data_IF_979388064843
#
_entry.id   IF_979388064843
#
_cell.length_a   1.000
_cell.length_b   1.000
_cell.length_c   1.000
_cell.angle_alpha   90.00
_cell.angle_beta   90.00
_cell.angle_gamma   90.00
#
_symmetry.space_group_name_H-M   'P 1'
#
loop_
_entity.id
_entity.type
_entity.pdbx_description
1 polymer ?
#
# COMPACT_ATOMS: atom_id res chain seq x y z
N UNK A 1 5.60 16.83 -12.69
CA UNK A 1 4.58 15.74 -11.95
C UNK A 1 5.26 16.39 -10.45
N UNK A 2 4.32 16.56 -9.67
CA UNK A 2 5.03 17.00 -8.03
C UNK A 2 5.24 15.69 -7.37
N UNK A 3 6.65 16.25 -6.57
CA UNK A 3 7.39 15.52 -5.48
C UNK A 3 6.14 14.78 -4.88
N UNK A 4 6.48 13.36 -4.70
CA UNK A 4 5.53 12.65 -3.67
C UNK A 4 4.61 11.97 -4.19
N UNK A 5 4.40 12.30 -5.25
CA UNK A 5 2.96 11.79 -6.35
C UNK A 5 2.86 11.11 -7.36
N UNK A 6 3.13 9.75 -6.89
CA UNK A 6 2.64 8.30 -7.90
C UNK A 6 1.34 8.79 -8.84
N UNK A 7 1.64 7.49 -9.34
CA UNK A 7 0.42 7.40 -10.18
C UNK A 7 -0.63 6.98 -9.55
N UNK A 8 -0.61 6.51 -8.79
CA UNK A 8 -1.90 5.97 -7.87
C UNK A 8 -2.46 6.94 -7.21
N UNK A 9 -1.29 8.14 -6.31
CA UNK A 9 -2.04 9.11 -5.63
C UNK A 9 -2.57 10.28 -6.68
N UNK A 10 -1.80 10.47 -8.15
CA UNK A 10 -2.50 11.32 -9.36
C UNK A 10 -3.99 10.86 -9.30
N UNK A 11 -4.20 9.43 -10.06
CA UNK A 11 -5.07 8.89 -10.05
C UNK A 11 -6.21 9.18 -9.26
N UNK A 12 -5.91 8.59 -7.89
CA UNK A 12 -6.83 8.92 -6.96
C UNK A 12 -7.35 10.33 -6.61
N UNK A 13 -6.31 11.05 -6.83
CA UNK A 13 -6.80 13.14 -6.46
C UNK A 13 -7.93 12.73 -7.61
N UNK A 14 -8.12 12.69 -9.18
CA UNK A 14 -8.79 13.16 -10.18
C UNK A 14 -9.64 12.26 -10.16
N UNK A 15 -9.77 10.99 -9.55
CA UNK A 15 -10.88 9.98 -9.56
C UNK A 15 -12.13 10.96 -8.31
N UNK A 16 -11.27 11.14 -6.92
CA UNK A 16 -11.97 11.45 -5.40
C UNK A 16 -12.17 13.42 -5.43
N UNK A 17 -11.61 13.65 -5.88
CA UNK A 17 -11.58 14.91 -6.02
C UNK A 17 -12.26 16.07 -6.95
N UNK A 18 -11.81 15.27 -7.64
CA UNK A 18 -11.96 15.99 -9.86
C UNK A 18 -13.28 15.04 -10.54
N UNK A 19 -14.00 14.09 -9.85
CA UNK A 19 -14.51 13.66 -10.16
C UNK A 19 -14.26 12.76 -11.62
N UNK A 20 -13.10 12.81 -11.88
CA UNK A 20 -12.50 12.46 -13.13
C UNK A 20 -12.81 10.70 -13.67
N UNK A 21 -13.08 10.16 -14.73
CA UNK A 21 -13.94 8.71 -15.23
C UNK A 21 -12.66 8.47 -15.31
N UNK A 22 -11.67 8.05 -14.44
CA UNK A 22 -10.05 7.38 -14.73
C UNK A 22 -9.88 5.68 -13.38
N UNK A 23 -9.40 4.49 -13.89
CA UNK A 23 -9.23 4.10 -12.87
C UNK A 23 -8.00 4.08 -11.88
N UNK A 24 -8.74 3.79 -10.41
CA UNK A 24 -7.70 3.67 -9.74
C UNK A 24 -7.09 2.20 -9.40
N UNK A 25 -5.81 1.93 -9.33
CA UNK A 25 -5.26 0.48 -9.14
C UNK A 25 -4.91 0.40 -7.49
N UNK A 26 -5.54 0.44 -6.75
CA UNK A 26 -5.06 -0.70 -5.52
C UNK A 26 -4.43 -1.70 -5.33
N UNK A 27 -4.23 -2.29 -4.16
CA UNK A 27 -3.81 -3.72 -4.29
C UNK A 27 -4.90 -4.52 -4.57
N UNK A 28 -6.01 -3.75 -4.05
CA UNK A 28 -7.62 -4.54 -3.81
C UNK A 28 -8.04 -4.79 -5.46
N UNK A 29 -7.90 -3.46 -5.80
CA UNK A 29 -8.76 -3.94 -7.49
C UNK A 29 -7.54 -4.75 -8.17
N UNK A 30 -5.83 -4.56 -8.29
CA UNK A 30 -5.46 -5.30 -8.91
C UNK A 30 -5.39 -6.81 -8.88
N UNK A 31 -6.01 -7.16 -7.93
CA UNK A 31 -6.39 -8.59 -7.40
C UNK A 31 -7.87 -8.84 -8.31
N UNK A 32 -8.53 -8.53 -7.76
CA UNK A 32 -9.96 -8.14 -8.38
C UNK A 32 -9.72 -8.47 -10.16
N UNK A 33 -8.95 -7.46 -10.74
CA UNK A 33 -8.57 -7.80 -12.31
C UNK A 33 -8.13 -9.20 -12.57
N UNK A 34 -6.75 -9.77 -11.83
CA UNK A 34 -5.97 -10.41 -12.11
C UNK A 34 -7.24 -12.50 -11.93
N UNK A 35 -8.00 -11.95 -11.08
CA UNK A 35 -9.04 -12.95 -10.80
C UNK A 35 -9.77 -13.16 -11.82
N UNK A 36 -10.58 -12.07 -12.07
CA UNK A 36 -11.39 -12.15 -13.32
C UNK A 36 -10.77 -12.48 -15.07
N UNK A 37 -9.66 -11.98 -15.11
CA UNK A 37 -9.22 -12.32 -16.44
C UNK A 37 -8.31 -13.44 -16.30
N UNK A 38 -8.51 -14.33 -15.39
CA UNK A 38 -7.42 -15.64 -14.77
C UNK A 38 -5.93 -15.53 -15.47
N UNK A 39 -5.27 -14.14 -15.03
CA UNK A 39 -4.50 -13.62 -15.60
C UNK A 39 -3.22 -13.19 -14.69
N UNK A 40 -2.01 -13.14 -14.62
CA UNK A 40 -1.03 -12.54 -14.48
C UNK A 40 -0.37 -11.16 -15.00
N UNK A 41 -1.47 -10.12 -14.27
CA UNK A 41 -1.10 -8.42 -15.44
C UNK A 41 0.07 -7.62 -14.67
N UNK A 42 0.50 -7.73 -15.69
CA UNK A 42 1.81 -6.29 -15.98
C UNK A 42 0.96 -4.71 -15.60
N UNK A 43 1.55 -3.85 -14.64
CA UNK A 43 1.37 -2.94 -14.32
C UNK A 43 0.51 -2.03 -15.30
N UNK A 44 1.02 -1.89 -16.78
CA UNK A 44 0.54 -1.10 -17.68
C UNK A 44 -0.84 -1.86 -17.95
N UNK A 45 -0.66 -3.19 -18.12
CA UNK A 45 -2.09 -4.07 -18.70
C UNK A 45 -3.09 -3.86 -17.35
N UNK A 46 -2.38 -4.22 -16.21
CA UNK A 46 -3.69 -3.43 -14.86
C UNK A 46 -4.70 -2.35 -14.73
N UNK A 47 -3.56 -1.32 -15.11
CA UNK A 47 -4.16 0.11 -15.52
C UNK A 47 -4.96 -0.01 -16.57
N UNK A 48 -4.66 0.14 -17.42
CA UNK A 48 -5.39 -0.37 -18.82
C UNK A 48 -6.84 -0.96 -18.68
N UNK A 49 -6.77 -2.27 -18.16
CA UNK A 49 -8.07 -2.73 -18.13
C UNK A 49 -9.12 -1.98 -17.16
N UNK A 50 -8.46 -1.24 -16.11
CA UNK A 50 -9.08 -0.47 -14.44
C UNK A 50 -10.02 0.37 -15.32
N UNK A 51 -8.85 1.51 -16.09
CA UNK A 51 -9.33 2.24 -17.22
C UNK A 51 -10.96 2.11 -18.09
N UNK A 52 -10.42 1.15 -18.67
CA UNK A 52 -11.66 0.74 -19.64
C UNK A 52 -13.09 0.01 -19.07
N UNK A 53 -12.89 -0.31 -17.76
CA UNK A 53 -14.19 -0.14 -17.10
C UNK A 53 -15.16 0.46 -15.89
N UNK A 54 -14.74 2.03 -16.32
CA UNK A 54 -14.88 2.94 -14.99
C UNK A 54 -16.02 3.47 -16.28
N UNK A 55 -17.07 3.12 -15.71
CA UNK A 55 -18.64 3.81 -16.41
C UNK A 55 -18.36 5.52 -16.44
N UNK A 56 -18.90 6.14 -17.31
CA UNK A 56 -18.47 7.46 -17.74
C UNK A 56 -19.47 8.17 -16.83
N UNK A 57 -19.21 9.29 -15.86
CA UNK A 57 -19.79 10.12 -15.12
C UNK A 57 -19.80 9.44 -13.85
N UNK A 58 -19.03 8.00 -13.49
CA UNK A 58 -19.59 7.28 -12.46
C UNK A 58 -18.05 6.84 -11.89
N UNK A 59 -16.90 7.79 -12.22
CA UNK A 59 -15.24 7.67 -11.44
C UNK A 59 -15.30 7.30 -10.27
N UNK A 60 -15.73 8.48 -9.74
CA UNK A 60 -16.28 8.24 -7.91
C UNK A 60 -16.74 7.41 -7.48
N UNK A 61 -17.78 6.90 -7.52
CA UNK A 61 -18.55 5.80 -6.78
C UNK A 61 -18.18 4.61 -7.71
N UNK A 62 -17.71 4.12 -8.80
CA UNK A 62 -17.02 3.20 -9.02
C UNK A 62 -15.76 2.67 -8.76
N UNK A 63 -15.00 3.73 -8.41
CA UNK A 63 -13.25 3.44 -7.69
C UNK A 63 -13.25 2.65 -6.19
N UNK A 64 -14.54 3.74 -6.00
CA UNK A 64 -14.61 3.26 -4.00
C UNK A 64 -15.75 1.57 -4.11
N UNK A 65 -16.06 1.27 -5.21
CA UNK A 65 -17.45 -0.01 -4.95
C UNK A 65 -16.25 -0.62 -5.30
N UNK A 66 -15.40 -0.51 -6.03
CA UNK A 66 -14.06 -1.78 -6.25
C UNK A 66 -13.24 -2.01 -6.04
N UNK A 67 -13.04 -0.71 -5.20
CA UNK A 67 -11.70 -1.37 -3.78
C UNK A 67 -12.83 -1.64 -2.44
N UNK A 68 -13.93 -1.55 -2.08
CA UNK A 68 -14.75 -2.29 -0.93
C UNK A 68 -15.13 -3.59 -1.42
N UNK A 69 -15.56 -3.76 -2.69
CA UNK A 69 -15.30 -5.14 -3.43
C UNK A 69 -14.49 -6.05 -3.15
N UNK A 70 -13.31 -5.17 -3.41
CA UNK A 70 -11.85 -6.43 -3.17
C UNK A 70 -11.11 -6.66 -1.78
N UNK A 71 -11.85 -5.66 -1.26
CA UNK A 71 -11.65 -6.14 0.35
C UNK A 71 -12.63 -6.51 1.22
N UNK A 72 -13.61 -6.55 0.70
CA UNK A 72 -15.04 -7.28 1.58
C UNK A 72 -15.10 -8.75 1.20
N UNK A 73 -15.34 -8.72 -0.38
CA UNK A 73 -15.76 -9.92 -0.46
C UNK A 73 -14.64 -10.42 -1.63
N UNK A 74 -13.91 -10.02 -2.62
CA UNK A 74 -12.80 -10.49 -3.39
C UNK A 74 -11.40 -10.45 -2.19
N UNK A 75 -11.28 -10.69 -1.25
CA UNK A 75 -10.37 -11.06 -0.23
C UNK A 75 -9.58 -11.86 -0.88
N UNK A 76 -7.87 -11.18 -0.56
CA UNK A 76 -6.64 -11.91 -0.66
C UNK A 76 -7.00 -13.50 0.15
N UNK A 77 -7.26 -13.40 1.15
CA UNK A 77 -7.40 -14.71 1.87
C UNK A 77 -8.71 -15.13 1.67
N UNK A 78 -8.88 -16.34 1.55
CA UNK A 78 -10.29 -17.13 1.86
C UNK A 78 -11.79 -15.59 1.22
N UNK A 79 -11.76 -15.66 -0.29
CA UNK A 79 -12.77 -14.27 -0.98
C UNK A 79 -13.95 -15.21 -0.90
N UNK A 80 -14.96 -14.40 -0.60
CA UNK A 80 -16.49 -15.17 -0.47
C UNK A 80 -17.21 -15.62 -1.93
N UNK A 81 -16.44 -16.81 -2.67
CA UNK A 81 -16.83 -16.71 -3.99
C UNK A 81 -18.46 -17.27 -4.06
N UNK A 82 -18.49 -17.58 -2.97
CA UNK A 82 -19.98 -18.04 -3.16
C UNK A 82 -21.00 -17.20 -2.78
N UNK A 83 -21.02 -16.10 -2.32
CA UNK A 83 -21.96 -15.06 -2.66
C UNK A 83 -21.14 -13.64 -3.46
N UNK A 84 -20.36 -14.25 -4.15
CA UNK A 84 -19.77 -13.20 -5.33
C UNK A 84 -20.54 -12.64 -6.30
N UNK A 85 -21.14 -11.25 -6.35
CA UNK A 85 -22.02 -10.84 -7.78
C UNK A 85 -21.52 -11.10 -8.94
N UNK A 86 -19.83 -11.22 -9.10
CA UNK A 86 -19.00 -11.13 -10.30
C UNK A 86 -18.47 -12.82 -10.34
N UNK A 87 -18.90 -13.78 -9.83
CA UNK A 87 -18.72 -15.10 -9.96
C UNK A 87 -18.84 -15.94 -11.55
N UNK A 88 -19.78 -14.99 -11.91
CA UNK A 88 -20.25 -15.84 -13.37
C UNK A 88 -18.83 -15.04 -14.04
N UNK A 89 -18.31 -14.31 -13.96
CA UNK A 89 -17.39 -13.65 -15.33
C UNK A 89 -16.16 -13.29 -14.37
N UNK A 90 -15.92 -14.23 -13.47
CA UNK A 90 -14.57 -14.55 -12.71
C UNK A 90 -14.02 -15.63 -13.60
N UNK A 91 -12.62 -15.60 -14.52
CA UNK A 91 -12.10 -16.40 -14.92
C UNK A 91 -11.34 -17.74 -14.29
N UNK A 92 -10.58 -17.21 -12.96
CA UNK A 92 -10.02 -17.83 -11.95
C UNK A 92 -10.94 -18.91 -11.29
N UNK A 93 -12.49 -18.38 -10.97
CA UNK A 93 -13.82 -19.43 -10.49
C UNK A 93 -14.16 -20.20 -11.27
N UNK A 94 -13.92 -19.98 -12.96
CA UNK A 94 -14.66 -20.59 -13.88
C UNK A 94 -14.00 -21.71 -14.40
N UNK A 95 -12.37 -21.35 -14.54
CA UNK A 95 -11.18 -22.10 -15.21
C UNK A 95 -10.35 -23.16 -14.00
N UNK A 96 -10.51 -22.36 -12.75
CA UNK A 96 -9.61 -23.18 -11.68
C UNK A 96 -8.07 -22.36 -12.32
N UNK A 97 -7.19 -23.17 -11.10
CA UNK A 97 -5.61 -22.74 -11.44
C UNK A 97 -5.53 -22.28 -9.95
N UNK A 98 -3.70 -21.73 -10.40
CA UNK A 98 -2.89 -20.91 -9.36
C UNK A 98 -3.89 -19.72 -9.35
N UNK A 99 -4.40 -19.09 -8.15
CA UNK A 99 -4.52 -17.89 -7.68
C UNK A 99 -3.46 -16.94 -8.86
N UNK A 100 -3.97 -16.21 -9.96
CA UNK A 100 -2.80 -14.98 -10.33
C UNK A 100 -2.39 -14.32 -9.54
N UNK A 101 -3.58 -13.51 -8.72
CA UNK A 101 -3.14 -12.56 -8.00
C UNK A 101 -1.91 -12.20 -7.24
N UNK A 102 -1.51 -13.43 -6.52
CA UNK A 102 -0.11 -13.02 -5.91
C UNK A 102 1.23 -12.60 -6.88
N UNK A 103 0.94 -12.50 -8.38
CA UNK A 103 2.10 -12.65 -9.29
C UNK A 103 1.99 -11.34 -9.90
N UNK A 104 0.89 -10.49 -9.49
CA UNK A 104 0.39 -9.15 -10.29
C UNK A 104 1.14 -8.24 -10.36
N UNK A 105 1.17 -7.21 -11.00
CA UNK A 105 1.80 -6.00 -10.66
C UNK A 105 0.91 -5.32 -9.81
N UNK A 106 1.55 -4.39 -8.71
CA UNK A 106 0.10 -3.66 -8.29
C UNK A 106 -0.46 -4.83 -6.54
N UNK A 107 -0.25 -6.04 -6.55
CA UNK A 107 -0.80 -6.72 -5.52
C UNK A 107 0.26 -6.49 -4.34
N UNK A 108 -0.20 -6.47 -3.27
CA UNK A 108 1.03 -6.50 -2.00
C UNK A 108 1.99 -7.98 -1.98
N UNK A 109 2.88 -7.60 -2.07
CA UNK A 109 3.50 -8.24 -0.98
C UNK A 109 3.35 -8.72 0.37
N UNK A 110 3.32 -10.42 1.02
CA UNK A 110 3.52 -10.22 2.37
C UNK A 110 4.65 -9.49 2.96
N UNK A 111 3.41 -8.70 4.29
CA UNK A 111 4.16 -7.82 5.08
C UNK A 111 5.10 -8.44 5.82
N UNK A 112 6.21 -8.26 5.98
CA UNK A 112 6.56 -9.15 7.44
C UNK A 112 6.05 -9.01 8.32
N UNK A 113 6.29 -9.89 9.61
CA UNK A 113 6.05 -9.93 10.94
C UNK A 113 6.26 -7.98 11.63
N UNK A 114 5.55 -7.76 12.67
CA UNK A 114 5.57 -6.60 12.96
C UNK A 114 6.69 -6.16 14.25
N UNK A 115 6.74 -7.78 14.41
CA UNK A 115 7.85 -7.56 15.47
C UNK A 115 8.87 -8.17 15.03
N UNK A 116 10.46 -7.05 15.81
CA UNK A 116 11.40 -7.00 14.96
C UNK A 116 11.72 -6.31 13.51
N UNK A 117 10.64 -5.88 13.04
CA UNK A 117 10.29 -4.91 11.79
C UNK A 117 11.11 -3.56 12.23
N UNK A 118 11.37 -2.74 10.73
CA UNK A 118 12.12 -1.52 10.67
C UNK A 118 11.08 -0.24 11.10
N UNK A 119 9.85 -0.60 10.64
CA UNK A 119 8.35 -0.08 11.19
C UNK A 119 8.02 -0.33 12.83
N UNK A 120 8.89 -1.12 13.42
CA UNK A 120 8.44 -1.28 14.78
C UNK A 120 9.48 0.12 15.63
N UNK A 121 10.81 -0.28 14.41
CA UNK A 121 11.95 0.92 15.30
C UNK A 121 11.49 2.04 15.42
N UNK A 122 11.38 2.26 14.15
CA UNK A 122 10.88 3.93 13.79
C UNK A 122 9.58 4.25 14.43
N UNK A 123 8.68 3.35 14.62
CA UNK A 123 7.45 3.32 15.76
C UNK A 123 7.98 4.19 17.22
N UNK A 124 9.05 3.39 17.57
CA UNK A 124 9.44 3.53 19.04
C UNK A 124 10.25 4.63 18.93
N UNK A 125 11.02 5.33 17.99
CA UNK A 125 11.84 6.48 18.24
C UNK A 125 10.75 7.45 17.85
N UNK A 126 10.03 7.55 17.25
CA UNK A 126 8.92 8.34 16.65
C UNK A 126 7.77 8.65 18.26
N UNK A 127 7.36 7.47 18.85
CA UNK A 127 7.04 7.37 19.81
C UNK A 127 7.71 8.26 21.07
N UNK A 128 8.90 8.10 21.09
CA UNK A 128 9.93 8.60 22.29
C UNK A 128 9.99 10.28 22.13
N UNK A 129 9.80 10.20 20.90
CA UNK A 129 10.01 12.10 20.45
C UNK A 129 8.85 12.63 20.52
N UNK A 130 7.55 11.89 20.71
CA UNK A 130 6.39 12.94 21.23
C UNK A 130 6.51 13.28 22.27
N UNK A 131 7.11 12.64 23.28
CA UNK A 131 7.38 12.66 24.87
C UNK A 131 8.28 13.62 24.80
N UNK A 132 9.20 13.60 24.24
CA UNK A 132 10.35 14.41 24.37
C UNK A 132 11.86 14.40 23.11
N UNK A 133 12.95 14.87 23.60
CA UNK A 133 13.72 15.14 22.26
C UNK A 133 14.43 13.81 23.13
N UNK A 134 15.30 13.12 22.11
CA UNK A 134 16.15 12.15 22.23
C UNK A 134 17.65 12.22 21.71
N UNK A 135 18.76 11.91 22.88
CA UNK A 135 19.91 11.60 22.59
C UNK A 135 20.33 10.82 21.64
N UNK A 136 20.71 11.20 20.66
CA UNK A 136 21.31 10.45 19.45
C UNK A 136 22.09 8.95 20.49
N UNK A 137 22.89 9.28 20.78
CA UNK A 137 23.57 8.29 21.57
C UNK A 137 22.40 6.72 21.86
N UNK A 138 21.17 7.43 22.19
CA UNK A 138 20.25 6.58 22.88
C UNK A 138 19.09 6.53 21.62
N UNK A 139 19.42 6.31 20.73
CA UNK A 139 18.47 6.35 19.58
C UNK A 139 18.13 4.90 19.34
N UNK A 140 19.43 4.06 18.99
CA UNK A 140 19.63 2.39 18.62
C UNK A 140 18.87 1.88 19.96
N UNK A 141 18.96 2.32 21.39
CA UNK A 141 18.35 1.66 22.38
C UNK A 141 16.98 1.88 22.26
N UNK A 142 16.33 3.02 22.11
CA UNK A 142 15.03 3.42 22.22
C UNK A 142 14.30 2.50 21.25
N UNK A 143 14.66 2.42 19.80
CA UNK A 143 14.86 1.70 19.41
C UNK A 143 14.35 -0.26 18.93
N UNK A 144 15.48 -0.59 20.10
CA UNK A 144 15.36 -1.89 20.34
C UNK A 144 16.70 -2.89 19.25
N UNK A 145 17.51 -1.73 19.01
CA UNK A 145 18.80 -1.99 17.89
C UNK A 145 19.83 -1.86 18.73
N UNK A 146 20.35 -2.09 19.86
CA UNK A 146 21.55 -2.19 20.59
C UNK A 146 22.74 -2.85 19.97
N UNK A 147 22.21 -3.77 19.19
CA UNK A 147 23.14 -4.87 18.62
C UNK A 147 23.30 -4.85 17.20
N UNK A 148 22.44 -3.78 16.82
CA UNK A 148 22.35 -3.85 15.10
C UNK A 148 22.61 -2.06 14.95
N UNK A 149 23.74 -1.60 15.27
CA UNK A 149 23.92 -0.34 15.31
C UNK A 149 23.89 0.62 13.62
N UNK A 150 24.18 -0.24 12.79
CA UNK A 150 23.99 -0.02 11.21
C UNK A 150 22.67 0.36 10.88
N UNK A 151 21.43 -0.97 11.49
CA UNK A 151 19.87 -0.95 10.98
C UNK A 151 19.92 0.57 11.39
N UNK A 152 20.20 0.60 12.49
CA UNK A 152 19.10 2.27 13.69
C UNK A 152 19.68 3.00 12.69
N UNK A 153 20.85 3.72 12.05
CA UNK A 153 21.35 4.56 11.31
C UNK A 153 20.65 4.69 10.40
N UNK A 154 20.66 3.66 9.84
CA UNK A 154 19.77 3.62 8.10
C UNK A 154 18.39 4.08 8.33
N UNK A 155 17.76 3.14 9.58
CA UNK A 155 16.31 4.19 9.94
C UNK A 155 16.36 5.67 10.07
N UNK A 156 17.28 6.30 10.97
CA UNK A 156 17.25 7.55 11.35
C UNK A 156 17.36 8.26 10.01
N UNK A 157 18.55 8.07 9.40
CA UNK A 157 18.49 8.91 8.09
C UNK A 157 17.42 8.57 7.10
N UNK A 158 16.68 7.43 7.23
CA UNK A 158 15.31 7.77 6.44
C UNK A 158 14.16 8.95 7.11
N UNK A 159 14.28 8.83 8.50
CA UNK A 159 14.00 10.09 9.05
C UNK A 159 13.67 10.95 8.99
N UNK A 160 14.71 11.55 8.85
CA UNK A 160 16.01 12.60 8.69
C UNK A 160 15.94 13.59 7.55
N UNK A 161 15.42 12.26 6.59
CA UNK A 161 15.62 12.30 4.79
C UNK A 161 13.74 12.81 4.38
N UNK A 162 13.08 11.98 5.07
CA UNK A 162 11.86 12.07 5.06
C UNK A 162 11.46 13.56 5.75
N UNK A 163 11.97 14.19 6.69
CA UNK A 163 11.37 14.82 7.64
C UNK A 163 11.15 15.07 9.03
N UNK A 164 10.50 13.91 8.86
CA UNK A 164 9.73 13.20 10.31
C UNK A 164 10.55 13.68 11.71
N UNK A 165 12.48 13.93 11.47
CA UNK A 165 13.10 14.47 12.78
C UNK A 165 13.62 15.32 12.35
N UNK A 166 14.36 16.33 13.64
CA UNK A 166 15.19 17.10 13.35
C UNK A 166 16.62 16.49 14.27
N UNK A 167 17.64 17.24 13.70
CA UNK A 167 19.14 16.51 14.65
C UNK A 167 18.85 18.35 15.11
N UNK A 168 19.44 18.61 16.54
CA UNK A 168 20.33 19.69 17.45
C UNK A 168 21.12 19.41 18.31
N UNK A 169 22.38 19.96 18.42
CA UNK A 169 22.83 19.92 19.44
C UNK A 169 23.34 18.52 20.10
N UNK A 170 23.35 17.31 19.25
CA UNK A 170 23.25 16.04 19.88
C UNK A 170 21.92 15.25 20.33
N UNK A 171 20.92 15.82 19.73
CA UNK A 171 19.78 15.57 20.07
C UNK A 171 19.00 15.16 19.08
N UNK A 172 17.99 14.34 18.48
CA UNK A 172 16.67 14.14 17.93
C UNK A 172 15.56 14.49 18.27
N UNK A 173 14.99 15.55 17.55
CA UNK A 173 13.53 16.24 18.12
C UNK A 173 12.65 16.12 17.18
N UNK A 174 11.41 16.86 17.52
CA UNK A 174 10.36 16.89 16.33
C UNK A 174 10.91 17.74 15.44
N UNK A 175 10.42 17.57 14.25
CA UNK A 175 11.30 18.72 13.25
C UNK A 175 10.59 20.26 13.60
#
# INVERSE_FOLDING_TARGET
>A
ALPGVGDYTARAVMAFADHADVGVVDTNVARVLARVHNKVLGKKEVQLIADAIVPEGLGWEWNQVMMDFGATVCSARAPKCASCIINDHCGWRKIGGDDPAPATAGTSKPQSRFEGSDRQARGKLMKALVSGAVRIADAAKVMGLMEHQERSDVIVRGLLEDGLIAQANGWYQQP
#
